data_IF_747280601887
#
_entry.id   IF_747280601887
#
_cell.length_a   1.000
_cell.length_b   1.000
_cell.length_c   1.000
_cell.angle_alpha   90.00
_cell.angle_beta   90.00
_cell.angle_gamma   90.00
#
_symmetry.space_group_name_H-M   'P 1'
#
loop_
_entity.id
_entity.type
_entity.pdbx_description
1 polymer ?
#
# COMPACT_ATOMS: atom_id res chain seq x y z
N UNK A 1 20.13 -26.21 32.40
CA UNK A 1 19.43 -26.63 31.61
C UNK A 1 18.14 -26.01 31.59
N UNK A 2 18.56 -24.54 31.98
CA UNK A 2 16.97 -23.23 32.48
C UNK A 2 17.52 -22.18 31.53
N UNK A 3 18.53 -21.47 30.75
CA UNK A 3 18.17 -20.03 30.06
C UNK A 3 18.08 -20.50 28.68
N UNK A 4 17.97 -21.63 28.13
CA UNK A 4 17.86 -22.01 26.53
C UNK A 4 16.07 -21.92 26.59
N UNK A 5 14.99 -22.10 27.91
CA UNK A 5 13.79 -22.19 27.87
C UNK A 5 13.30 -20.84 27.84
N UNK A 6 14.26 -19.73 28.69
CA UNK A 6 13.56 -18.49 28.64
C UNK A 6 13.96 -17.50 27.20
N UNK A 7 14.98 -18.19 26.63
CA UNK A 7 15.04 -17.43 25.25
C UNK A 7 13.93 -18.08 23.85
N UNK A 8 13.09 -19.29 24.12
CA UNK A 8 12.50 -19.78 23.14
C UNK A 8 10.86 -19.02 23.24
N UNK A 9 10.77 -18.34 24.63
CA UNK A 9 9.33 -17.90 24.49
C UNK A 9 8.81 -16.82 23.79
N UNK A 10 9.82 -16.15 23.51
CA UNK A 10 9.91 -14.84 22.49
C UNK A 10 10.03 -14.89 21.18
N UNK A 11 10.21 -15.52 20.77
CA UNK A 11 10.06 -15.58 19.04
C UNK A 11 8.62 -15.27 18.57
N UNK A 12 7.97 -14.57 18.03
CA UNK A 12 6.70 -14.45 17.61
C UNK A 12 6.87 -15.07 16.72
N UNK A 13 6.00 -16.07 15.80
CA UNK A 13 5.48 -16.63 15.32
C UNK A 13 5.18 -15.76 13.88
N UNK A 14 4.61 -14.81 14.38
CA UNK A 14 4.89 -13.13 12.58
C UNK A 14 5.02 -12.26 13.49
N UNK A 15 5.29 -11.32 13.07
CA UNK A 15 5.05 -10.02 13.36
C UNK A 15 3.68 -9.01 13.96
N UNK A 16 2.46 -9.60 13.77
CA UNK A 16 0.95 -8.61 13.72
C UNK A 16 1.07 -9.05 15.27
N UNK A 17 -0.02 -8.23 15.44
CA UNK A 17 -0.54 -8.54 17.13
C UNK A 17 -1.84 -9.01 16.68
N UNK A 18 -2.43 -10.04 17.93
CA UNK A 18 -1.93 -10.22 19.37
C UNK A 18 -0.63 -11.52 19.01
N UNK A 19 0.60 -10.77 19.62
CA UNK A 19 1.83 -11.78 20.05
C UNK A 19 1.06 -13.33 20.11
N UNK A 20 2.14 -14.49 19.92
CA UNK A 20 1.74 -15.70 19.82
C UNK A 20 0.92 -16.41 19.54
N UNK A 21 -0.56 -15.82 18.55
CA UNK A 21 -1.46 -17.20 18.26
C UNK A 21 -0.75 -17.45 17.17
N UNK A 22 -1.18 -18.32 16.45
CA UNK A 22 -1.25 -19.29 14.85
C UNK A 22 -1.88 -18.39 13.98
N UNK A 23 -0.93 -18.26 12.83
CA UNK A 23 -1.94 -17.56 11.95
C UNK A 23 -1.29 -18.69 10.81
N UNK A 24 -2.74 -19.74 10.33
CA UNK A 24 -2.96 -20.47 9.79
C UNK A 24 -2.50 -19.85 7.82
N UNK A 25 -1.23 -20.62 7.43
CA UNK A 25 -1.35 -20.15 6.08
C UNK A 25 -0.28 -18.90 6.21
N UNK A 26 0.02 -18.45 7.50
CA UNK A 26 0.62 -17.32 7.06
C UNK A 26 2.07 -17.57 6.27
N UNK A 27 2.37 -16.79 5.54
CA UNK A 27 3.98 -16.73 4.62
C UNK A 27 4.03 -15.48 4.70
N UNK A 28 5.52 -15.01 4.94
CA UNK A 28 5.99 -14.02 5.16
C UNK A 28 6.28 -13.37 3.70
N UNK A 29 5.84 -11.79 3.61
CA UNK A 29 6.17 -11.16 1.91
C UNK A 29 7.77 -11.97 1.74
N UNK A 30 7.97 -11.98 0.19
CA UNK A 30 9.01 -11.94 -0.43
C UNK A 30 9.49 -10.36 -0.11
N UNK A 31 8.26 -9.31 -0.54
CA UNK A 31 9.09 -8.15 -0.44
C UNK A 31 8.94 -7.16 -0.02
N UNK A 32 9.94 -6.34 0.64
CA UNK A 32 10.25 -5.70 2.04
C UNK A 32 8.83 -4.43 2.09
N UNK A 33 8.87 -3.95 2.86
CA UNK A 33 7.68 -2.92 2.77
C UNK A 33 8.02 -2.02 2.30
N UNK A 34 9.46 -1.53 1.73
CA UNK A 34 10.10 -0.12 1.09
C UNK A 34 9.96 -0.85 -0.48
N UNK A 35 10.01 -2.00 -0.66
CA UNK A 35 9.83 -2.42 -2.25
C UNK A 35 8.32 -1.99 -2.74
N UNK A 36 6.92 -2.71 -1.43
CA UNK A 36 5.79 -2.81 -1.51
C UNK A 36 5.60 -1.24 -2.01
N UNK A 37 6.05 0.04 -0.97
CA UNK A 37 6.10 1.00 -1.26
C UNK A 37 6.31 2.02 -2.70
N UNK A 38 7.18 1.52 -3.02
CA UNK A 38 7.82 2.30 -4.52
C UNK A 38 7.23 1.48 -5.89
N UNK A 39 6.75 0.32 -6.07
CA UNK A 39 5.68 -0.30 -6.18
C UNK A 39 4.53 0.33 -6.55
N UNK A 40 4.09 0.72 -5.22
CA UNK A 40 2.49 1.38 -5.11
C UNK A 40 2.66 2.85 -5.94
N UNK A 41 4.20 3.55 -5.67
CA UNK A 41 4.37 4.67 -6.10
C UNK A 41 4.25 5.14 -7.53
N UNK A 42 5.06 4.06 -8.28
CA UNK A 42 5.45 3.82 -9.64
C UNK A 42 3.75 3.89 -9.96
N UNK A 43 3.24 2.63 -9.67
CA UNK A 43 1.51 2.27 -10.40
C UNK A 43 0.80 3.73 -10.02
N UNK A 44 0.94 4.06 -9.07
CA UNK A 44 -0.15 6.00 -8.99
C UNK A 44 0.54 6.87 -9.86
N UNK A 45 1.80 7.19 -9.84
CA UNK A 45 2.14 7.88 -10.63
C UNK A 45 1.98 7.85 -12.42
N UNK A 46 1.54 6.08 -12.58
CA UNK A 46 1.42 5.98 -14.08
C UNK A 46 0.06 6.34 -14.48
N UNK A 47 -0.70 5.96 -13.47
CA UNK A 47 -2.01 6.42 -13.54
C UNK A 47 -2.41 8.26 -13.12
N UNK A 48 -1.88 8.97 -12.04
CA UNK A 48 -2.04 10.29 -11.97
C UNK A 48 -1.99 11.15 -13.00
N UNK A 49 0.08 10.95 -13.54
CA UNK A 49 0.65 11.54 -14.18
C UNK A 49 -0.88 11.69 -15.95
N UNK A 50 -0.73 10.79 -16.47
CA UNK A 50 -1.66 10.86 -17.79
C UNK A 50 -3.41 11.39 -17.76
N UNK A 51 -3.61 11.28 -16.57
CA UNK A 51 -4.91 11.85 -15.87
C UNK A 51 -4.23 13.29 -15.40
N UNK A 52 -3.26 13.84 -15.05
CA UNK A 52 -3.02 15.38 -14.72
C UNK A 52 -3.03 15.78 -16.21
N UNK A 53 -2.25 15.70 -17.30
CA UNK A 53 -1.86 15.80 -18.47
C UNK A 53 -3.28 15.96 -19.42
N UNK A 54 -4.22 14.95 -19.16
CA UNK A 54 -5.09 15.30 -20.05
C UNK A 54 -6.26 16.43 -19.27
N UNK A 55 -6.52 16.83 -18.30
CA UNK A 55 -7.03 17.91 -17.55
C UNK A 55 -6.24 19.04 -17.85
N UNK A 56 -5.44 19.05 -18.29
CA UNK A 56 -4.79 20.16 -18.48
C UNK A 56 -4.52 20.50 -19.93
N UNK A 57 -4.80 19.92 -20.82
CA UNK A 57 -4.94 19.65 -21.73
C UNK A 57 -6.59 20.58 -21.97
N UNK A 58 -7.62 19.87 -21.70
CA UNK A 58 -8.91 20.00 -21.93
C UNK A 58 -9.45 21.01 -21.72
N UNK A 59 -8.52 21.44 -20.17
CA UNK A 59 -8.98 22.19 -19.50
C UNK A 59 -7.86 23.11 -18.76
N UNK A 60 -7.58 23.83 -19.50
CA UNK A 60 -5.97 24.43 -18.81
C UNK A 60 -6.71 25.65 -17.44
N UNK A 61 -7.79 26.53 -17.75
CA UNK A 61 -8.31 27.00 -17.45
C UNK A 61 -8.74 26.61 -15.78
N UNK A 62 -8.56 25.36 -15.20
CA UNK A 62 -9.40 24.20 -14.56
C UNK A 62 -8.71 25.10 -13.35
N UNK A 63 -9.08 25.30 -11.47
CA UNK A 63 -8.42 25.63 -10.81
C UNK A 63 -7.92 24.62 -9.89
N UNK A 64 -6.69 24.64 -9.61
CA UNK A 64 -5.70 23.81 -8.73
C UNK A 64 -6.63 22.95 -7.97
N UNK A 65 -7.53 23.75 -7.26
CA UNK A 65 -8.14 22.73 -6.33
C UNK A 65 -9.06 21.67 -6.63
N UNK A 66 -9.62 21.79 -8.10
CA UNK A 66 -10.43 21.34 -8.74
C UNK A 66 -9.87 19.95 -9.73
N UNK A 67 -8.48 20.49 -9.96
CA UNK A 67 -7.64 19.55 -10.42
C UNK A 67 -7.08 17.91 -9.28
N UNK A 68 -6.59 18.92 -8.21
CA UNK A 68 -6.52 17.87 -7.22
C UNK A 68 -7.70 17.02 -6.37
N UNK A 69 -8.79 17.62 -6.95
CA UNK A 69 -10.09 16.75 -6.45
C UNK A 69 -10.10 15.73 -7.07
N UNK A 70 -10.39 15.83 -8.88
CA UNK A 70 -10.20 15.14 -9.61
C UNK A 70 -9.03 14.10 -9.88
N UNK A 71 -7.96 14.46 -9.23
CA UNK A 71 -6.78 13.25 -9.05
C UNK A 71 -6.69 12.49 -7.65
N UNK A 72 -7.48 12.96 -6.95
CA UNK A 72 -7.30 12.32 -5.91
C UNK A 72 -8.62 11.55 -5.84
N UNK A 73 -9.72 11.49 -6.18
CA UNK A 73 -10.72 10.91 -7.08
C UNK A 73 -10.28 9.47 -7.59
N UNK A 74 -9.34 10.11 -9.05
CA UNK A 74 -8.81 9.13 -9.50
C UNK A 74 -7.68 7.99 -8.24
N UNK A 75 -6.94 8.43 -7.62
CA UNK A 75 -6.81 7.51 -7.12
C UNK A 75 -7.39 6.94 -5.85
N UNK A 76 -8.36 7.44 -5.32
CA UNK A 76 -9.25 6.29 -4.77
C UNK A 76 -9.67 5.51 -5.46
N UNK A 77 -10.40 5.70 -6.67
CA UNK A 77 -10.72 4.46 -7.80
C UNK A 77 -10.09 3.16 -7.86
N UNK A 78 -8.23 3.57 -7.99
CA UNK A 78 -7.21 2.64 -8.50
C UNK A 78 -7.67 2.08 -7.19
N UNK A 79 -7.13 2.10 -5.77
CA UNK A 79 -6.99 1.63 -4.86
C UNK A 79 -7.85 0.52 -4.36
N UNK A 80 -9.40 1.46 -4.63
CA UNK A 80 -10.59 0.25 -4.53
C UNK A 80 -10.58 -0.55 -5.54
N UNK A 81 -10.07 -0.26 -6.72
CA UNK A 81 -10.29 -1.23 -8.08
C UNK A 81 -9.09 -2.16 -8.21
N UNK A 82 -8.43 -1.42 -7.66
CA UNK A 82 -6.92 -3.04 -7.72
C UNK A 82 -6.36 -3.53 -6.35
N UNK A 83 -6.96 -3.24 -5.35
CA UNK A 83 -6.27 -3.43 -3.92
C UNK A 83 -7.54 -4.04 -3.01
N UNK A 84 -8.66 -3.66 -3.03
CA UNK A 84 -9.73 -4.05 -2.07
C UNK A 84 -11.02 -4.41 -3.07
N UNK A 85 -10.37 -4.53 -4.44
CA UNK A 85 -11.81 -5.45 -5.16
C UNK A 85 -11.75 -7.06 -5.11
N UNK A 86 -12.53 -7.35 -4.23
CA UNK A 86 -12.64 -8.94 -3.46
C UNK A 86 -14.39 -9.09 -3.85
#
# INVERSE_FOLDING_TARGET
>A
MAPEILMNVSVPIHPYYPAGVTLPGYVANTFSAHALRAIFAVGATAILAPTYRIIKKTHPSLPNGEVATALWFTLSAFIHLFFEGQ
#
